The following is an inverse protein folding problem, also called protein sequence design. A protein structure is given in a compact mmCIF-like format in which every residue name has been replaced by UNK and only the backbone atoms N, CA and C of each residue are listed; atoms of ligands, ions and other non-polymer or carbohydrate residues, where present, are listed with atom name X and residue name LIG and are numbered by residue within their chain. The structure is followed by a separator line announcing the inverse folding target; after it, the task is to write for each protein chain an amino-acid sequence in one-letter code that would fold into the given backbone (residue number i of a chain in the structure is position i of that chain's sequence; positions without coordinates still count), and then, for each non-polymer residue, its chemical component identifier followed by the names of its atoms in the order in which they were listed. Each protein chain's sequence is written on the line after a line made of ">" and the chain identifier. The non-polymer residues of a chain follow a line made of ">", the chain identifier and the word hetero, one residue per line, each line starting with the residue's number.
data_IF_134144017984
#
_entry.id   IF_134144017984
#
_cell.length_a   1.000
_cell.length_b   1.000
_cell.length_c   1.000
_cell.angle_alpha   90.00
_cell.angle_beta   90.00
_cell.angle_gamma   90.00
#
_symmetry.space_group_name_H-M   'P 1'
#
loop_
_entity.id
_entity.type
_entity.pdbx_description
1 polymer ?
#
# COMPACT_ATOMS: atom_id res chain seq x y z
N UNK A 1 32.80 -22.61 -76.93
CA UNK A 1 31.69 -22.49 -77.72
C UNK A 1 31.25 -22.04 -76.00
N UNK A 2 30.10 -20.77 -76.59
CA UNK A 2 29.63 -20.01 -75.72
C UNK A 2 28.30 -20.47 -75.38
N UNK A 3 27.77 -20.67 -73.95
CA UNK A 3 26.83 -19.97 -73.70
C UNK A 3 26.35 -19.65 -72.29
N UNK A 4 26.28 -18.41 -72.08
CA UNK A 4 25.25 -17.50 -71.18
C UNK A 4 24.06 -17.77 -71.27
N UNK A 5 23.59 -18.76 -70.02
CA UNK A 5 22.39 -18.36 -69.45
C UNK A 5 22.37 -17.35 -68.62
N UNK A 6 21.41 -15.87 -68.42
CA UNK A 6 21.33 -15.08 -67.84
C UNK A 6 20.22 -15.53 -66.78
N UNK A 7 20.22 -16.20 -65.33
CA UNK A 7 18.90 -16.41 -65.22
C UNK A 7 17.96 -14.91 -64.50
N UNK A 8 17.44 -14.70 -64.08
CA UNK A 8 16.76 -13.05 -63.63
C UNK A 8 16.45 -13.35 -62.50
N UNK A 9 16.62 -12.09 -61.66
CA UNK A 9 16.40 -12.61 -60.64
C UNK A 9 14.66 -11.58 -60.50
N UNK A 10 13.95 -12.29 -60.40
CA UNK A 10 12.33 -11.84 -60.11
C UNK A 10 11.43 -13.22 -59.65
N UNK A 11 11.18 -13.11 -58.70
CA UNK A 11 9.86 -14.32 -57.77
C UNK A 11 10.84 -15.11 -56.90
N UNK A 12 10.70 -14.66 -55.47
CA UNK A 12 10.18 -15.48 -54.51
C UNK A 12 10.08 -13.95 -53.21
N UNK A 13 9.08 -13.40 -53.78
CA UNK A 13 8.45 -12.29 -52.60
C UNK A 13 7.08 -12.92 -52.05
N UNK A 14 7.46 -14.36 -51.66
CA UNK A 14 5.60 -14.59 -50.99
C UNK A 14 5.62 -13.44 -49.05
N UNK A 15 5.21 -12.87 -49.37
CA UNK A 15 4.86 -11.75 -48.22
C UNK A 15 3.93 -12.90 -46.55
N UNK A 16 4.89 -13.13 -46.08
CA UNK A 16 4.98 -13.79 -44.60
C UNK A 16 4.14 -12.32 -43.86
N UNK A 17 2.81 -12.23 -43.75
CA UNK A 17 2.38 -10.97 -43.25
C UNK A 17 2.44 -11.87 -41.43
N UNK A 18 3.69 -10.93 -40.37
CA UNK A 18 3.78 -11.26 -39.32
C UNK A 18 3.02 -10.19 -38.75
N UNK A 19 2.01 -10.53 -38.08
CA UNK A 19 0.96 -9.79 -37.19
C UNK A 19 1.55 -9.62 -36.02
N UNK A 20 2.41 -8.56 -36.18
CA UNK A 20 2.51 -8.22 -34.79
C UNK A 20 1.87 -7.84 -33.76
N UNK A 21 1.24 -8.89 -32.84
CA UNK A 21 0.65 -9.02 -31.95
C UNK A 21 1.08 -8.12 -31.05
N UNK A 22 0.71 -6.91 -30.81
CA UNK A 22 0.89 -5.72 -29.86
C UNK A 22 -0.17 -6.22 -28.50
N UNK A 23 0.28 -6.81 -27.11
CA UNK A 23 -0.34 -7.33 -26.27
C UNK A 23 -1.11 -5.66 -26.04
N UNK A 24 -2.55 -5.83 -26.64
CA UNK A 24 -3.52 -4.87 -26.20
C UNK A 24 -3.86 -4.97 -24.59
N UNK A 25 -3.16 -4.49 -24.16
CA UNK A 25 -3.21 -3.61 -22.48
C UNK A 25 -5.09 -3.08 -22.70
N UNK A 26 -5.90 -3.75 -22.27
CA UNK A 26 -6.56 -3.18 -21.87
C UNK A 26 -6.54 -2.18 -21.16
N UNK A 27 -6.95 -1.02 -21.51
CA UNK A 27 -7.18 0.08 -20.77
C UNK A 27 -8.08 -0.39 -19.71
N UNK A 28 -8.11 -0.60 -18.30
CA UNK A 28 -9.25 -1.07 -17.24
C UNK A 28 -9.16 0.29 -16.59
N UNK A 29 -10.46 0.53 -17.07
CA UNK A 29 -10.30 2.46 -16.43
C UNK A 29 -11.19 2.16 -15.15
N UNK A 30 -9.96 2.23 -14.33
CA UNK A 30 -9.87 2.00 -13.09
C UNK A 30 -10.91 3.20 -12.55
N UNK A 31 -10.89 4.30 -13.00
CA UNK A 31 -11.93 5.82 -12.77
C UNK A 31 -13.41 5.26 -12.44
N UNK A 32 -14.14 3.99 -12.81
CA UNK A 32 -15.43 3.82 -12.81
C UNK A 32 -15.53 2.62 -11.60
N UNK A 33 -14.61 1.81 -11.04
CA UNK A 33 -14.61 0.76 -9.87
C UNK A 33 -14.24 1.87 -8.32
N UNK A 34 -14.16 2.85 -8.78
CA UNK A 34 -13.47 3.30 -7.36
C UNK A 34 -14.89 4.26 -7.10
N UNK A 35 -15.95 3.60 -7.30
CA UNK A 35 -16.99 3.88 -6.02
C UNK A 35 -16.74 2.99 -4.54
N UNK A 36 -16.54 3.44 -4.15
CA UNK A 36 -15.87 3.11 -2.33
C UNK A 36 -16.02 1.80 -2.15
N UNK A 37 -14.91 0.85 -2.40
CA UNK A 37 -13.90 -0.11 -2.03
C UNK A 37 -13.72 0.20 -0.70
N UNK A 38 -13.99 -0.59 0.64
CA UNK A 38 -13.54 -0.57 1.47
C UNK A 38 -12.76 -1.33 1.58
N UNK A 39 -11.39 -0.83 2.23
CA UNK A 39 -10.46 -1.41 2.78
C UNK A 39 -9.85 -1.46 3.86
N UNK A 40 -9.38 -2.83 4.67
CA UNK A 40 -9.23 -3.13 6.05
C UNK A 40 -7.93 -3.43 6.19
N UNK A 41 -6.86 -2.61 7.01
CA UNK A 41 -5.82 -3.40 7.32
C UNK A 41 -5.46 -4.57 8.25
N UNK A 42 -5.44 -6.12 7.75
CA UNK A 42 -5.18 -6.89 8.52
C UNK A 42 -4.81 -6.87 10.09
N UNK A 43 -3.44 -6.23 10.40
CA UNK A 43 -3.09 -5.71 11.43
C UNK A 43 -4.01 -5.68 12.22
N UNK A 44 -4.81 -4.62 12.54
CA UNK A 44 -6.40 -4.67 13.04
C UNK A 44 -6.56 -6.28 13.49
N UNK A 45 -6.40 -7.22 13.03
CA UNK A 45 -7.16 -8.79 13.32
C UNK A 45 -5.64 -9.73 13.56
N UNK A 46 -4.68 -9.18 13.79
CA UNK A 46 -3.66 -9.61 13.63
C UNK A 46 -3.71 -10.75 15.12
N UNK A 47 -4.31 -10.88 15.56
CA UNK A 47 -4.54 -12.33 16.64
C UNK A 47 -5.57 -12.96 16.30
N UNK A 48 -6.86 -12.82 15.49
CA UNK A 48 -7.48 -13.40 15.10
C UNK A 48 -6.72 -13.85 13.58
N UNK A 49 -6.23 -13.57 13.11
CA UNK A 49 -5.53 -13.76 11.88
C UNK A 49 -4.21 -15.06 12.40
N UNK A 50 -3.56 -14.82 13.24
CA UNK A 50 -3.08 -15.93 13.74
C UNK A 50 -3.93 -17.04 14.30
N UNK A 51 -4.73 -17.23 14.86
CA UNK A 51 -5.44 -18.41 15.66
C UNK A 51 -6.05 -18.66 13.93
N UNK A 52 -6.92 -18.00 13.39
CA UNK A 52 -7.68 -18.81 12.15
C UNK A 52 -7.36 -17.51 11.31
N UNK A 53 -7.24 -17.99 9.76
CA UNK A 53 -6.46 -16.85 9.11
C UNK A 53 -7.80 -16.96 8.31
N UNK A 54 -8.35 -18.08 7.62
CA UNK A 54 -9.62 -18.48 6.84
C UNK A 54 -10.86 -17.61 7.55
N UNK A 55 -11.06 -18.21 8.60
CA UNK A 55 -12.55 -17.99 9.44
C UNK A 55 -12.40 -16.04 9.81
N UNK A 56 -11.05 -15.49 9.48
CA UNK A 56 -10.94 -14.38 9.69
C UNK A 56 -11.47 -13.44 8.51
N UNK A 57 -11.29 -14.01 7.53
CA UNK A 57 -10.77 -13.35 5.90
C UNK A 57 -12.51 -13.72 5.54
N UNK A 58 -13.33 -14.65 6.04
CA UNK A 58 -14.64 -15.37 5.80
C UNK A 58 -15.18 -13.77 6.63
N UNK A 59 -14.87 -13.64 8.10
CA UNK A 59 -16.11 -12.97 8.72
C UNK A 59 -15.88 -10.94 8.19
N UNK A 60 -14.78 -10.77 7.64
CA UNK A 60 -14.39 -9.70 6.91
C UNK A 60 -14.79 -9.03 5.97
N UNK A 61 -15.16 -10.19 4.58
CA UNK A 61 -16.32 -10.15 3.74
C UNK A 61 -17.50 -9.87 4.16
N UNK A 62 -18.31 -11.06 5.23
CA UNK A 62 -19.18 -10.73 5.36
C UNK A 62 -19.39 -9.37 6.39
N UNK A 63 -19.19 -8.89 7.11
CA UNK A 63 -19.26 -7.68 7.22
C UNK A 63 -18.88 -6.24 6.23
N UNK A 64 -18.75 -6.75 5.26
CA UNK A 64 -18.66 -5.99 3.54
C UNK A 64 -17.39 -5.28 2.96
N UNK A 65 -16.45 -5.11 3.91
CA UNK A 65 -15.46 -5.23 3.56
C UNK A 65 -14.78 -5.79 2.18
N UNK A 66 -14.39 -5.48 1.11
CA UNK A 66 -14.40 -5.86 -0.24
C UNK A 66 -12.41 -5.86 -0.21
N UNK A 67 -11.96 -5.10 0.24
CA UNK A 67 -10.52 -5.42 0.27
C UNK A 67 -9.46 -5.06 1.51
N UNK A 68 -8.41 -5.92 1.79
CA UNK A 68 -7.65 -5.74 3.02
C UNK A 68 -6.38 -5.39 2.04
N UNK A 69 -5.76 -4.97 3.35
CA UNK A 69 -4.41 -4.93 3.14
C UNK A 69 -3.61 -5.29 3.95
N UNK A 70 -2.49 -6.67 3.28
CA UNK A 70 -1.48 -7.52 3.96
C UNK A 70 -0.71 -6.72 4.67
N UNK A 71 -0.18 -8.06 6.00
CA UNK A 71 0.97 -7.47 6.62
C UNK A 71 1.94 -8.93 6.81
N UNK A 72 2.85 -9.44 7.02
CA UNK A 72 3.59 -10.70 7.89
C UNK A 72 4.01 -11.56 6.78
N UNK A 73 4.34 -10.93 5.30
CA UNK A 73 4.89 -11.50 4.21
C UNK A 73 6.39 -11.97 4.77
N UNK A 74 6.86 -13.30 4.64
CA UNK A 74 8.57 -13.40 5.08
C UNK A 74 8.37 -14.54 3.98
N UNK A 75 9.53 -14.49 3.11
CA UNK A 75 10.52 -15.64 2.92
C UNK A 75 9.06 -16.22 1.43
N UNK A 76 8.84 -15.55 0.91
CA UNK A 76 7.78 -16.00 -0.31
C UNK A 76 6.48 -16.28 0.14
N UNK A 77 5.92 -16.06 0.98
CA UNK A 77 4.51 -16.48 2.20
C UNK A 77 4.20 -15.03 2.20
N UNK A 78 2.55 -14.88 2.68
CA UNK A 78 1.73 -14.60 3.61
C UNK A 78 1.16 -14.97 4.63
N UNK A 79 1.22 -15.44 5.96
CA UNK A 79 0.62 -15.89 6.93
C UNK A 79 1.24 -17.07 6.65
N UNK A 80 2.25 -17.64 6.03
CA UNK A 80 2.59 -19.17 5.66
C UNK A 80 2.16 -19.60 4.51
N UNK A 81 1.21 -19.06 3.86
CA UNK A 81 0.89 -19.76 2.62
C UNK A 81 1.46 -19.12 1.43
N UNK A 82 1.39 -19.94 0.71
CA UNK A 82 2.39 -19.40 -0.92
C UNK A 82 1.44 -18.14 -1.63
N UNK A 83 2.07 -17.30 -2.75
CA UNK A 83 1.12 -16.39 -3.10
C UNK A 83 -0.15 -16.82 -3.89
N UNK A 84 0.00 -18.23 -4.52
CA UNK A 84 -0.94 -18.31 -5.05
C UNK A 84 -2.09 -19.11 -4.22
N UNK A 85 -1.64 -19.87 -3.15
CA UNK A 85 -2.75 -19.81 -1.97
C UNK A 85 -3.51 -18.81 -1.51
N UNK A 86 -2.60 -18.23 -1.27
CA UNK A 86 -3.30 -16.47 -0.69
C UNK A 86 -4.16 -15.98 -1.69
N UNK A 87 -3.60 -16.24 -3.01
CA UNK A 87 -4.53 -15.29 -3.70
C UNK A 87 -6.36 -16.37 -4.19
N UNK A 88 -6.11 -17.44 -4.28
CA UNK A 88 -6.89 -18.28 -4.02
C UNK A 88 -8.01 -18.18 -2.81
N UNK A 89 -7.65 -17.98 -1.67
CA UNK A 89 -8.29 -17.74 -0.31
C UNK A 89 -8.90 -16.27 -0.52
N UNK A 90 -8.23 -15.45 -0.81
CA UNK A 90 -8.91 -14.13 -0.70
C UNK A 90 -10.22 -14.17 -1.84
N UNK A 91 -9.95 -14.94 -2.92
CA UNK A 91 -10.98 -15.34 -4.07
C UNK A 91 -12.03 -15.63 -3.91
N UNK A 92 -12.01 -16.92 -2.60
CA UNK A 92 -12.95 -17.32 -1.91
C UNK A 92 -14.16 -16.52 -1.58
N UNK A 93 -13.83 -15.45 -0.82
CA UNK A 93 -14.04 -14.43 -0.24
C UNK A 93 -14.95 -13.32 -0.46
N UNK A 94 -14.79 -13.07 -1.52
CA UNK A 94 -14.45 -11.91 -2.64
C UNK A 94 -13.73 -11.08 -2.23
N UNK A 95 -12.60 -11.12 -1.97
CA UNK A 95 -11.39 -10.04 -1.06
C UNK A 95 -10.46 -9.61 -2.28
N UNK A 96 -10.21 -8.45 -2.19
CA UNK A 96 -8.81 -8.21 -3.31
C UNK A 96 -7.94 -7.34 -2.08
N UNK A 97 -6.78 -7.53 -2.32
CA UNK A 97 -5.17 -6.97 -1.76
C UNK A 97 -4.60 -6.18 -2.71
N UNK A 98 -4.88 -4.78 -2.55
CA UNK A 98 -4.33 -4.30 -3.38
C UNK A 98 -2.60 -3.79 -2.81
N UNK A 99 -2.34 -3.96 -1.32
CA UNK A 99 -1.27 -3.37 -0.91
C UNK A 99 -0.95 -4.06 0.04
N UNK A 100 0.31 -4.16 0.73
CA UNK A 100 0.62 -4.68 1.83
C UNK A 100 1.96 -3.96 2.64
N UNK A 101 1.96 -4.13 3.83
CA UNK A 101 2.95 -4.10 4.84
C UNK A 101 4.41 -4.42 4.49
N UNK A 102 5.47 -4.09 4.28
CA UNK A 102 6.74 -4.59 5.09
C UNK A 102 7.82 -3.67 5.55
N UNK A 103 8.77 -4.54 6.29
CA UNK A 103 9.60 -4.10 6.87
C UNK A 103 10.83 -3.17 6.47
N UNK A 104 11.29 -2.25 6.62
CA UNK A 104 12.45 -1.58 6.28
C UNK A 104 13.93 -2.65 6.29
N UNK A 105 14.36 -3.29 7.53
CA UNK A 105 14.89 -4.64 7.54
C UNK A 105 16.39 -4.22 7.92
N UNK A 106 16.76 -2.88 8.09
CA UNK A 106 18.19 -2.60 8.09
C UNK A 106 19.00 -2.97 9.53
N UNK A 107 18.18 -3.07 10.88
CA UNK A 107 18.38 -3.55 11.99
C UNK A 107 18.62 -5.11 11.95
N UNK A 108 17.14 -5.49 11.22
CA UNK A 108 16.87 -7.34 11.08
C UNK A 108 17.57 -7.77 9.77
N UNK A 109 18.63 -7.71 9.37
CA UNK A 109 19.32 -8.38 7.89
C UNK A 109 18.66 -9.44 7.94
N UNK A 110 17.83 -10.09 8.67
CA UNK A 110 17.32 -11.31 8.85
C UNK A 110 16.14 -12.00 8.21
N UNK A 111 14.97 -10.73 8.37
CA UNK A 111 13.98 -10.26 7.84
C UNK A 111 13.99 -10.70 6.46
N UNK A 112 14.01 -11.71 5.76
CA UNK A 112 13.40 -11.91 4.53
C UNK A 112 11.87 -11.81 3.65
N UNK A 113 12.00 -10.59 2.85
CA UNK A 113 11.23 -9.81 2.27
C UNK A 113 10.99 -8.48 2.76
N UNK A 114 11.70 -8.00 3.31
CA UNK A 114 12.00 -6.57 3.61
C UNK A 114 12.65 -5.53 2.75
N UNK A 115 12.89 -4.61 3.14
CA UNK A 115 14.00 -3.50 1.68
C UNK A 115 15.11 -3.92 2.01
N UNK A 116 15.31 -3.87 3.16
CA UNK A 116 17.31 -4.56 3.24
C UNK A 116 17.46 -6.11 2.52
N UNK A 117 16.71 -6.81 2.08
CA UNK A 117 16.47 -8.59 2.10
C UNK A 117 16.07 -9.42 1.64
N UNK A 118 16.03 -9.33 -0.12
CA UNK A 118 14.75 -9.93 -0.96
C UNK A 118 14.00 -9.41 -0.98
N UNK A 119 14.30 -7.82 -1.16
CA UNK A 119 12.95 -7.04 -1.64
C UNK A 119 12.11 -7.41 -2.91
N UNK A 120 13.72 -7.42 -4.08
CA UNK A 120 12.62 -7.96 -5.60
C UNK A 120 11.99 -9.19 -5.29
N UNK A 121 12.58 -10.26 -4.58
CA UNK A 121 11.18 -11.12 -4.82
C UNK A 121 9.83 -10.67 -3.78
N UNK A 122 10.29 -10.30 -2.85
CA UNK A 122 8.80 -9.67 -1.96
C UNK A 122 7.93 -8.86 -3.00
N UNK A 123 8.36 -8.25 -4.23
CA UNK A 123 7.97 -7.40 -5.10
C UNK A 123 7.36 -7.90 -6.21
N UNK A 124 7.97 -8.96 -6.84
CA UNK A 124 7.54 -10.09 -7.43
C UNK A 124 6.10 -10.47 -6.87
N UNK A 125 6.50 -11.35 -6.24
CA UNK A 125 5.35 -11.80 -5.23
C UNK A 125 3.98 -10.77 -5.13
N UNK A 126 3.96 -9.52 -4.56
CA UNK A 126 2.83 -8.83 -4.36
C UNK A 126 2.58 -8.60 -5.71
N UNK A 127 3.14 -8.19 -6.78
CA UNK A 127 2.39 -7.95 -8.10
C UNK A 127 1.75 -9.37 -8.65
N UNK A 128 2.19 -10.61 -8.59
CA UNK A 128 1.56 -12.07 -8.74
C UNK A 128 0.30 -11.71 -7.52
N UNK A 129 0.20 -11.31 -6.42
CA UNK A 129 -0.89 -11.27 -5.61
C UNK A 129 -2.23 -10.69 -6.13
N UNK A 130 -1.54 -9.21 -6.43
CA UNK A 130 -2.60 -8.27 -7.26
C UNK A 130 -2.32 -7.24 -6.71
N UNK A 131 -0.94 -7.09 -6.00
CA UNK A 131 -0.90 -5.36 -5.36
C UNK A 131 -0.60 -4.37 -6.59
N UNK A 132 -1.18 -3.09 -5.92
CA UNK A 132 -0.54 -1.97 -6.29
C UNK A 132 0.29 -1.37 -5.69
N UNK A 133 0.06 -1.68 -4.86
CA UNK A 133 1.43 -0.78 -3.91
C UNK A 133 1.77 -1.45 -3.00
N UNK A 134 3.21 -1.42 -2.06
CA UNK A 134 3.94 -2.24 -1.46
C UNK A 134 4.36 -1.38 -0.41
N UNK A 135 3.89 -1.20 0.70
CA UNK A 135 4.51 -0.01 1.81
C UNK A 135 5.85 -0.25 3.21
N UNK A 136 6.56 0.56 3.27
CA UNK A 136 7.05 0.13 4.38
C UNK A 136 6.46 1.23 5.67
N UNK A 137 6.14 0.00 6.52
CA UNK A 137 5.19 0.44 7.71
C UNK A 137 5.73 0.63 8.93
N UNK A 138 7.04 0.95 9.20
CA UNK A 138 7.64 1.17 10.48
C UNK A 138 9.23 1.34 10.33
N UNK A 139 9.51 1.97 10.95
CA UNK A 139 10.87 1.91 11.68
C UNK A 139 11.14 1.99 12.59
N UNK A 140 12.08 0.93 13.27
CA UNK A 140 12.07 0.78 14.55
C UNK A 140 12.98 1.54 15.49
N UNK A 141 13.02 1.62 16.56
CA UNK A 141 13.35 2.88 17.67
C UNK A 141 15.28 3.37 17.18
N UNK A 142 15.44 1.79 16.81
CA UNK A 142 17.06 2.49 16.69
C UNK A 142 17.08 2.46 14.85
N UNK A 143 16.45 2.54 14.24
CA UNK A 143 16.08 2.70 12.55
C UNK A 143 15.96 4.45 12.33
N UNK A 144 15.55 5.13 13.68
CA UNK A 144 15.11 6.44 13.61
C UNK A 144 15.47 7.03 14.97
N UNK A 145 16.54 6.93 15.62
CA UNK A 145 17.12 7.45 16.55
C UNK A 145 17.78 8.91 15.88
N UNK A 146 18.21 9.44 15.10
CA UNK A 146 18.85 10.55 14.98
C UNK A 146 18.31 10.49 13.15
N UNK A 147 18.93 12.06 12.68
CA UNK A 147 18.39 13.29 11.25
C UNK A 147 19.55 11.93 10.10
N UNK A 148 20.46 11.62 10.29
CA UNK A 148 21.29 11.02 9.42
C UNK A 148 20.72 9.69 9.01
N UNK A 149 20.05 8.82 9.73
CA UNK A 149 19.53 7.63 9.83
C UNK A 149 18.22 8.04 8.59
N UNK A 150 17.31 8.92 8.98
CA UNK A 150 16.02 9.65 8.05
C UNK A 150 16.58 9.75 6.81
N UNK A 151 17.93 10.50 6.77
CA UNK A 151 18.75 11.19 5.30
C UNK A 151 18.82 9.13 4.67
N UNK A 152 19.52 8.73 5.08
CA UNK A 152 19.95 7.41 4.92
C UNK A 152 18.98 6.58 4.39
N UNK A 153 17.65 6.25 4.79
CA UNK A 153 15.95 6.35 4.30
C UNK A 153 15.86 6.60 2.72
N UNK A 154 16.02 7.81 2.54
CA UNK A 154 15.81 8.40 1.17
C UNK A 154 16.37 8.06 0.32
N UNK A 155 17.35 7.27 0.23
CA UNK A 155 17.87 6.73 -1.01
C UNK A 155 17.78 5.13 -0.92
N UNK A 156 17.82 4.49 0.37
CA UNK A 156 16.78 2.71 0.27
C UNK A 156 15.40 3.66 -0.14
N UNK A 157 14.49 4.05 -0.11
CA UNK A 157 13.01 4.38 -0.23
C UNK A 157 12.73 4.57 -1.98
N UNK A 158 13.58 5.27 -2.77
CA UNK A 158 14.19 5.73 -3.95
C UNK A 158 14.22 4.59 -4.78
N UNK A 159 15.64 3.58 -4.12
CA UNK A 159 15.63 2.22 -4.72
C UNK A 159 14.82 1.36 -4.67
N UNK A 160 14.04 1.27 -3.50
CA UNK A 160 12.87 -0.03 -3.31
C UNK A 160 11.29 1.06 -3.82
N UNK A 161 11.42 1.92 -4.27
CA UNK A 161 10.78 2.82 -5.72
C UNK A 161 10.90 2.19 -7.04
N UNK A 162 12.14 2.64 -6.98
CA UNK A 162 12.88 1.30 -8.69
C UNK A 162 12.46 0.30 -8.84
N UNK A 163 12.43 -0.27 -7.63
CA UNK A 163 12.45 -2.41 -7.54
C UNK A 163 10.77 -2.15 -8.02
N UNK A 164 10.09 -2.03 -7.51
CA UNK A 164 8.76 -1.53 -7.51
C UNK A 164 8.20 -1.38 -8.46
N UNK A 165 8.43 -0.18 -9.05
CA UNK A 165 8.47 0.27 -10.74
C UNK A 165 8.14 -0.96 -11.91
N UNK A 166 9.65 -1.16 -11.43
CA UNK A 166 9.93 -2.18 -12.88
C UNK A 166 8.66 -3.89 -12.30
N UNK A 167 8.12 -3.88 -11.49
CA UNK A 167 7.12 -4.81 -11.51
C UNK A 167 6.42 -4.51 -11.38
N UNK A 168 5.95 -3.42 -11.76
CA UNK A 168 4.65 -2.78 -12.12
C UNK A 168 3.64 -2.02 -10.74
N UNK A 169 4.14 -2.10 -9.74
CA UNK A 169 3.76 -1.88 -8.16
C UNK A 169 4.31 -0.08 -7.60
N UNK A 170 3.83 0.42 -6.63
CA UNK A 170 3.95 1.41 -6.39
C UNK A 170 4.54 1.27 -5.23
N UNK A 171 5.87 1.82 -4.95
CA UNK A 171 6.14 1.81 -3.33
C UNK A 171 5.56 3.45 -2.68
N UNK A 172 5.20 2.97 -1.28
CA UNK A 172 4.55 3.91 -0.65
C UNK A 172 5.65 3.96 1.04
N UNK A 173 5.28 4.99 1.68
CA UNK A 173 5.71 4.93 2.78
C UNK A 173 4.75 5.34 4.33
N UNK A 174 4.46 4.50 5.16
CA UNK A 174 3.50 4.76 6.32
C UNK A 174 3.84 5.43 7.31
N UNK A 175 3.56 6.83 8.29
CA UNK A 175 4.07 7.40 9.17
C UNK A 175 3.09 7.15 10.23
N UNK A 176 3.81 7.30 11.45
CA UNK A 176 3.63 7.56 12.61
C UNK A 176 3.47 8.76 13.16
N UNK A 177 3.38 8.93 14.47
CA UNK A 177 3.70 10.10 15.05
C UNK A 177 4.76 10.42 15.00
N UNK A 178 5.95 9.08 15.28
CA UNK A 178 7.33 10.10 15.74
C UNK A 178 8.12 10.73 14.14
N UNK A 179 7.56 10.54 13.00
CA UNK A 179 8.31 11.38 12.06
C UNK A 179 7.80 13.13 12.04
N UNK A 180 6.66 13.21 12.71
CA UNK A 180 6.48 14.50 12.86
C UNK A 180 6.84 15.20 14.35
N UNK A 181 7.62 14.27 14.51
CA UNK A 181 8.59 14.91 15.89
C UNK A 181 9.87 15.17 15.18
N UNK A 182 10.24 16.73 15.72
CA UNK A 182 11.64 17.32 15.08
C UNK A 182 12.78 16.54 16.18
N UNK A 183 13.68 16.46 15.06
CA UNK A 183 14.96 16.10 15.58
C UNK A 183 16.10 16.69 14.95
N UNK A 184 17.29 17.34 15.97
CA UNK A 184 17.99 18.02 15.69
C UNK A 184 17.37 19.20 14.59
N UNK A 185 16.71 19.26 15.26
CA UNK A 185 16.01 21.07 14.00
C UNK A 185 15.10 20.34 12.76
N UNK A 186 15.17 19.34 12.40
CA UNK A 186 14.88 19.20 11.51
C UNK A 186 13.21 18.42 11.79
N UNK A 187 12.56 17.83 10.41
CA UNK A 187 11.46 17.16 10.58
C UNK A 187 11.17 16.35 9.85
N UNK A 188 11.45 15.13 10.42
CA UNK A 188 11.85 13.45 9.47
C UNK A 188 10.64 13.34 8.11
N UNK A 189 9.43 13.67 8.89
CA UNK A 189 8.33 13.61 7.92
C UNK A 189 8.93 14.47 6.74
N UNK A 190 9.09 15.82 6.80
CA UNK A 190 9.50 16.60 5.50
C UNK A 190 10.69 15.94 5.02
N UNK A 191 11.63 15.10 5.81
CA UNK A 191 12.59 15.27 5.09
C UNK A 191 12.54 13.75 3.60
N UNK A 192 11.17 12.92 4.39
CA UNK A 192 11.30 11.49 3.03
C UNK A 192 9.88 12.43 2.24
N UNK A 193 9.19 13.24 2.95
CA UNK A 193 8.37 13.88 1.83
C UNK A 193 8.89 14.63 0.84
N UNK A 194 9.51 15.51 1.09
CA UNK A 194 9.97 16.32 0.45
C UNK A 194 11.38 16.19 -0.24
N UNK A 195 12.05 14.72 0.18
CA UNK A 195 13.71 14.56 -0.58
C UNK A 195 13.51 13.46 -1.28
N UNK A 196 12.66 12.58 -1.08
CA UNK A 196 12.12 11.28 -2.29
C UNK A 196 11.81 11.59 -3.46
N UNK A 197 12.25 11.08 -4.04
CA UNK A 197 11.40 11.63 -5.92
C UNK A 197 9.56 10.77 -5.49
N UNK A 198 8.99 12.11 -5.80
CA UNK A 198 7.57 11.39 -5.69
C UNK A 198 6.83 10.54 -6.90
N UNK A 199 7.26 10.27 -7.77
CA UNK A 199 7.05 9.10 -8.75
C UNK A 199 7.56 7.96 -8.02
N UNK A 200 8.61 7.69 -7.58
CA UNK A 200 9.26 6.61 -6.89
C UNK A 200 8.43 6.30 -5.90
N UNK A 201 8.27 7.18 -4.70
CA UNK A 201 7.52 7.41 -3.68
C UNK A 201 6.59 7.60 -3.15
N UNK A 202 5.82 6.60 -2.92
CA UNK A 202 4.11 7.67 -2.85
C UNK A 202 4.19 7.65 -1.00
N UNK A 203 2.86 8.23 -0.34
CA UNK A 203 2.76 8.29 0.98
C UNK A 203 1.77 7.55 1.36
N UNK A 204 1.27 6.78 2.25
CA UNK A 204 0.64 5.88 3.31
C UNK A 204 0.50 6.87 3.96
N UNK A 205 -0.64 8.05 4.50
CA UNK A 205 -0.78 8.82 5.77
C UNK A 205 -1.84 7.97 6.60
N UNK A 206 -1.37 7.97 7.60
CA UNK A 206 -2.22 7.24 8.76
C UNK A 206 -3.00 8.53 9.19
N UNK A 207 -4.00 8.75 9.42
CA UNK A 207 -4.40 10.06 9.88
C UNK A 207 -4.73 10.10 11.34
N UNK A 208 -4.92 9.03 12.01
CA UNK A 208 -4.73 8.85 13.43
C UNK A 208 -3.22 9.59 13.81
N UNK A 209 -2.25 8.83 13.28
CA UNK A 209 -0.80 9.49 13.99
C UNK A 209 -0.79 10.87 13.52
N UNK A 210 -0.94 11.30 12.34
CA UNK A 210 -0.91 12.60 12.05
C UNK A 210 -1.65 13.43 12.70
N UNK A 211 -3.28 13.22 13.18
CA UNK A 211 -3.71 13.84 14.45
C UNK A 211 -3.14 13.81 15.66
N UNK A 212 -2.33 12.77 15.81
CA UNK A 212 -2.04 12.59 17.31
C UNK A 212 -0.81 13.53 17.69
N UNK A 213 0.29 13.41 16.39
CA UNK A 213 0.88 14.72 16.64
C UNK A 213 0.51 15.73 16.26
N UNK A 214 -0.56 16.44 16.29
CA UNK A 214 -1.08 17.66 16.13
C UNK A 214 -1.37 18.34 14.64
N UNK A 215 -0.96 17.50 13.74
CA UNK A 215 -0.70 18.11 12.13
C UNK A 215 -1.71 17.62 11.57
N UNK A 216 -2.38 19.01 10.93
CA UNK A 216 -4.06 18.61 9.86
C UNK A 216 -3.34 18.19 8.57
N UNK A 217 -4.05 17.17 8.61
CA UNK A 217 -4.56 15.96 7.02
C UNK A 217 -4.22 16.78 5.67
N UNK A 218 -4.81 18.19 6.17
CA UNK A 218 -5.42 19.14 4.68
C UNK A 218 -4.26 19.76 4.64
N UNK A 219 -3.33 20.42 5.19
CA UNK A 219 -2.04 21.36 5.83
C UNK A 219 -1.08 20.48 4.57
N UNK A 220 -1.08 19.55 5.15
CA UNK A 220 0.15 17.98 4.20
C UNK A 220 -0.27 17.68 2.82
N UNK A 221 -1.54 17.67 2.63
CA UNK A 221 -2.03 17.62 1.26
C UNK A 221 -1.65 18.49 0.33
N UNK A 222 -1.67 19.86 1.22
CA UNK A 222 -1.89 21.02 0.04
C UNK A 222 -0.22 20.91 -0.06
N UNK A 223 0.66 20.86 1.01
CA UNK A 223 2.03 21.40 0.73
C UNK A 223 2.71 19.75 0.08
N UNK A 224 1.90 18.75 -0.27
CA UNK A 224 2.42 17.69 -1.09
C UNK A 224 1.46 16.75 -1.69
N UNK A 225 0.87 17.67 -2.80
CA UNK A 225 -0.05 17.66 -3.56
C UNK A 225 -0.16 15.96 -4.11
N UNK A 226 -0.94 14.99 -4.70
CA UNK A 226 -0.44 14.20 -5.15
C UNK A 226 -0.27 12.98 -4.43
N UNK A 227 0.70 13.54 -3.67
CA UNK A 227 1.68 12.13 -2.49
C UNK A 227 1.11 11.06 -1.45
N UNK A 228 -0.46 11.04 -1.73
CA UNK A 228 -1.22 10.16 -0.55
C UNK A 228 -2.02 9.69 -1.25
N UNK A 229 -1.71 8.46 -2.03
CA UNK A 229 -2.86 7.83 -2.60
C UNK A 229 -3.42 6.66 -1.60
N UNK A 230 -2.83 6.61 -0.93
CA UNK A 230 -3.27 5.27 0.52
C UNK A 230 -3.59 6.87 1.35
N UNK A 231 -4.25 6.21 2.59
CA UNK A 231 -4.90 6.15 3.40
C UNK A 231 -5.60 5.01 4.93
N UNK A 232 -4.80 5.23 5.68
CA UNK A 232 -5.35 4.77 7.40
C UNK A 232 -6.17 5.38 8.03
N UNK A 233 -7.56 4.94 7.72
CA UNK A 233 -8.87 5.26 8.49
C UNK A 233 -8.67 5.03 9.75
N UNK A 234 -8.10 5.67 10.57
CA UNK A 234 -8.27 5.38 12.17
C UNK A 234 -8.50 6.08 12.86
N UNK A 235 -9.32 6.28 13.55
CA UNK A 235 -10.03 7.31 14.79
C UNK A 235 -9.31 7.26 16.05
N UNK A 236 -9.41 8.24 16.66
CA UNK A 236 -9.04 9.03 18.13
C UNK A 236 -9.96 9.56 18.96
N UNK A 237 -9.96 8.83 20.28
CA UNK A 237 -10.92 8.74 21.72
C UNK A 237 -10.45 10.46 21.89
N UNK A 238 -12.04 10.79 21.83
CA UNK A 238 -11.85 12.36 22.36
C UNK A 238 -11.40 12.70 24.14
N UNK A 239 -11.59 11.75 24.71
CA UNK A 239 -10.84 12.16 25.92
C UNK A 239 -9.37 11.66 26.54
N UNK A 240 -8.90 10.35 25.61
CA UNK A 240 -7.79 9.65 26.09
C UNK A 240 -6.63 9.59 25.07
N UNK A 241 -7.03 9.98 23.53
CA UNK A 241 -6.42 9.77 22.92
C UNK A 241 -6.40 8.40 22.34
N UNK A 242 -6.60 7.55 22.85
CA UNK A 242 -6.86 5.74 22.74
C UNK A 242 -7.15 5.92 21.19
N UNK A 243 -7.16 4.66 20.44
CA UNK A 243 -7.66 4.23 19.12
C UNK A 243 -9.23 4.03 19.39
N UNK A 244 -9.87 4.38 18.54
CA UNK A 244 -11.56 5.09 18.80
C UNK A 244 -12.21 3.47 17.48
N UNK A 245 -13.17 3.55 17.19
CA UNK A 245 -13.94 2.79 15.95
C UNK A 245 -14.53 3.88 14.88
N UNK A 246 -14.13 3.77 13.81
CA UNK A 246 -13.75 4.77 12.83
C UNK A 246 -15.25 5.95 12.98
N UNK A 247 -15.62 7.25 13.19
CA UNK A 247 -16.40 8.18 13.06
C UNK A 247 -17.22 8.01 14.62
N UNK A 248 -16.36 7.02 15.23
CA UNK A 248 -17.09 7.80 17.64
C UNK A 248 -15.87 8.36 17.90
N UNK A 249 -14.60 8.73 17.45
CA UNK A 249 -13.57 9.70 18.15
C UNK A 249 -13.88 11.09 17.46
N UNK A 250 -12.50 11.95 17.24
CA UNK A 250 -12.09 12.91 17.25
C UNK A 250 -12.30 13.57 15.86
N UNK A 251 -11.57 12.71 14.85
CA UNK A 251 -11.07 13.21 13.72
C UNK A 251 -12.28 13.51 12.47
N UNK A 252 -12.20 14.54 12.17
CA UNK A 252 -13.17 15.33 11.27
C UNK A 252 -12.87 14.48 9.81
N UNK A 253 -13.22 13.18 9.77
CA UNK A 253 -13.14 12.65 8.16
C UNK A 253 -13.64 13.22 7.06
N UNK A 254 -15.09 14.39 7.39
CA UNK A 254 -15.37 14.62 6.55
C UNK A 254 -14.80 15.69 5.39
N UNK A 255 -14.26 16.59 6.55
CA UNK A 255 -13.18 17.49 6.05
C UNK A 255 -12.34 16.76 5.18
N UNK A 256 -11.35 15.92 5.79
CA UNK A 256 -10.50 15.69 5.34
C UNK A 256 -10.54 14.66 3.96
N UNK A 257 -11.60 13.82 4.12
CA UNK A 257 -11.93 13.22 2.42
C UNK A 257 -12.81 14.62 1.53
N UNK A 258 -12.81 15.51 1.79
CA UNK A 258 -13.50 16.50 0.79
C UNK A 258 -12.00 17.56 0.03
N UNK A 259 -11.13 16.97 0.38
CA UNK A 259 -9.00 17.17 -0.05
C UNK A 259 -8.59 16.00 -0.67
N UNK A 260 -9.55 14.82 -0.47
CA UNK A 260 -9.14 13.50 -1.27
C UNK A 260 -8.48 14.08 -2.45
N UNK A 261 -9.03 14.61 -3.66
CA UNK A 261 -8.53 15.09 -5.04
C UNK A 261 -7.13 15.79 -4.70
N UNK A 262 -6.70 16.53 -3.85
CA UNK A 262 -5.36 17.15 -3.83
C UNK A 262 -4.32 16.25 -2.78
N UNK A 263 -4.70 15.20 -2.12
CA UNK A 263 -4.41 14.43 -1.69
C UNK A 263 -3.86 13.38 -2.66
N UNK A 264 -4.79 13.15 -3.52
CA UNK A 264 -4.44 12.10 -4.91
C UNK A 264 -4.78 10.96 -4.52
N UNK A 265 -5.84 10.63 -3.69
CA UNK A 265 -6.42 9.65 -2.95
C UNK A 265 -7.01 8.29 -3.75
N UNK A 266 -6.46 7.42 -3.58
CA UNK A 266 -6.51 6.22 -4.46
C UNK A 266 -7.33 4.54 -3.87
N UNK A 267 -7.04 4.68 -2.57
CA UNK A 267 -7.61 3.78 -1.61
C UNK A 267 -7.29 4.02 -0.16
N UNK A 268 -8.07 3.94 0.63
CA UNK A 268 -8.26 4.01 1.97
C UNK A 268 -8.17 2.20 2.82
N UNK A 269 -7.91 2.57 3.79
CA UNK A 269 -7.88 1.50 4.85
C UNK A 269 -8.58 1.37 6.00
N UNK A 270 -9.75 0.93 6.97
CA UNK A 270 -9.84 1.24 7.84
C UNK A 270 -8.73 0.70 8.66
N UNK A 271 -8.33 0.67 9.74
CA UNK A 271 -7.46 0.19 10.74
C UNK A 271 -7.97 0.74 12.54
N UNK A 272 -7.21 -0.16 13.13
CA UNK A 272 -7.19 0.03 14.70
C UNK A 272 -6.42 -1.07 15.03
N UNK A 273 -5.42 -0.10 16.25
CA UNK A 273 -4.12 -1.23 16.57
C UNK A 273 -4.73 -2.23 17.75
N UNK A 274 -5.40 -1.32 18.64
CA UNK A 274 -6.60 -1.73 20.02
C UNK A 274 -7.81 -1.55 19.83
N UNK A 275 -7.99 -2.28 20.73
CA UNK A 275 -9.95 -2.54 20.96
C UNK A 275 -10.15 -2.70 22.76
N UNK A 276 -11.00 -1.63 23.03
CA UNK A 276 -11.38 -1.71 24.47
C UNK A 276 -12.46 -2.64 24.77
N UNK A 277 -12.83 -2.78 24.01
CA UNK A 277 -14.05 -3.98 23.64
C UNK A 277 -13.28 -5.07 23.12
N UNK A 278 -14.45 -5.60 22.17
CA UNK A 278 -14.02 -6.60 21.25
C UNK A 278 -13.59 -5.79 19.59
N UNK A 279 -12.53 -6.60 19.17
CA UNK A 279 -11.86 -5.83 17.86
C UNK A 279 -12.98 -6.02 16.95
N UNK A 280 -14.07 -7.13 16.63
CA UNK A 280 -15.05 -7.40 15.97
C UNK A 280 -15.70 -6.58 16.02
N UNK A 281 -16.51 -5.88 17.34
CA UNK A 281 -17.07 -4.99 17.42
C UNK A 281 -17.05 -3.85 16.63
N UNK A 282 -15.78 -3.34 17.24
CA UNK A 282 -15.11 -2.39 16.17
C UNK A 282 -15.07 -1.72 15.02
N UNK A 283 -14.19 -3.09 14.35
CA UNK A 283 -14.27 -2.65 12.75
C UNK A 283 -16.13 -3.01 11.86
N UNK A 284 -16.81 -3.88 13.03
CA UNK A 284 -18.06 -3.73 12.59
C UNK A 284 -18.76 -2.38 12.32
N UNK A 285 -18.51 -1.45 13.46
CA UNK A 285 -18.65 -0.41 13.71
C UNK A 285 -17.83 0.88 12.71
N UNK A 286 -17.45 0.39 12.86
CA UNK A 286 -16.12 1.41 11.66
C UNK A 286 -16.55 0.83 10.41
N UNK A 287 -16.91 0.21 9.49
CA UNK A 287 -17.30 -0.49 8.32
C UNK A 287 -18.97 0.63 7.99
N UNK A 288 -19.33 0.26 9.24
CA UNK A 288 -21.13 1.21 9.50
C UNK A 288 -20.85 2.52 9.24
N UNK A 289 -20.24 3.40 10.00
CA UNK A 289 -20.05 4.31 9.76
C UNK A 289 -19.39 5.28 8.66
N UNK A 290 -18.01 4.42 8.12
CA UNK A 290 -17.33 5.13 6.53
C UNK A 290 -18.88 4.91 5.84
N UNK A 291 -19.20 3.85 5.78
CA UNK A 291 -20.48 3.47 4.79
C UNK A 291 -21.46 4.94 4.90
N UNK A 292 -21.78 5.24 6.11
CA UNK A 292 -22.87 6.26 6.29
C UNK A 292 -22.48 7.99 5.95
N UNK A 293 -20.93 7.99 6.18
CA UNK A 293 -20.61 8.72 5.54
C UNK A 293 -20.27 9.00 4.09
N UNK A 294 -20.60 8.48 3.29
CA UNK A 294 -21.00 8.97 2.00
C UNK A 294 -19.71 9.41 1.08
N UNK A 295 -18.46 8.50 1.63
CA UNK A 295 -16.86 9.61 1.12
C UNK A 295 -16.19 8.76 -0.51
#
# INVERSE_FOLDING_TARGET
>A
MDFNEKISRKSFIKAGTFALMTPMFSKVNWDLQAKSSIGLQLYTLRNEVNKDLEGTLKKVSELGYQQVEMYGYSDGKYFGKSVKEMKALLAKYNLQSISGHYGAGVENTNQIGSLSNGWEKAVEDAAELGHKYVVCAYLTDNERDSIEKYKSYIDLFNKAGETAKKAGVQFAYHNHDFEFKPLSGQMPYDLIAGKTDPELVKLELDLYWTARAGVDPVALFKKYPGRFPLWHVKDMNKTDQSFAPVGTGSIDFKKIFSARKTAGLKQFFVEQDASKGTIWDDVTTSIKNVKAMKV
#
